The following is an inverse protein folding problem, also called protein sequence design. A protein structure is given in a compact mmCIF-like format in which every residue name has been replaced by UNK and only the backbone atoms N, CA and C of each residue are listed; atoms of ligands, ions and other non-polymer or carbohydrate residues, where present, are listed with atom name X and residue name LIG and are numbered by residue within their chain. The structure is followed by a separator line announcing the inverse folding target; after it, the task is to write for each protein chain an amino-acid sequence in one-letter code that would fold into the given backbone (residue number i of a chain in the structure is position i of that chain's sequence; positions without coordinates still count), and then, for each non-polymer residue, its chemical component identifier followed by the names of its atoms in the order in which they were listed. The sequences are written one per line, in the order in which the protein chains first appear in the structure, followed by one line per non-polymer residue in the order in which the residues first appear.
data_IF_102101576176
#
_entry.id   IF_102101576176
#
_cell.length_a   1.000
_cell.length_b   1.000
_cell.length_c   1.000
_cell.angle_alpha   90.00
_cell.angle_beta   90.00
_cell.angle_gamma   90.00
#
_symmetry.space_group_name_H-M   'P 1'
#
loop_
_entity.id
_entity.type
_entity.pdbx_description
1 polymer ?
#
# COMPACT_ATOMS: atom_id res chain seq x y z
N UNK A 1 5.84 -63.58 -70.42
CA UNK A 1 7.35 -63.26 -69.23
C UNK A 1 7.39 -61.74 -68.64
N UNK A 2 7.20 -61.55 -67.48
CA UNK A 2 7.27 -60.34 -66.99
C UNK A 2 8.80 -60.03 -66.73
N UNK A 3 8.72 -59.15 -66.72
CA UNK A 3 10.30 -58.01 -65.80
C UNK A 3 9.80 -56.78 -66.14
N UNK A 4 9.43 -55.94 -64.86
CA UNK A 4 10.05 -54.58 -64.60
C UNK A 4 11.01 -53.86 -64.83
N UNK A 5 11.07 -52.80 -65.04
CA UNK A 5 10.49 -51.94 -64.05
C UNK A 5 11.44 -50.21 -64.38
N UNK A 6 10.76 -49.13 -64.51
CA UNK A 6 11.32 -47.94 -63.79
C UNK A 6 10.49 -46.85 -64.07
N UNK A 7 9.61 -46.78 -63.32
CA UNK A 7 8.51 -45.77 -62.71
C UNK A 7 9.34 -44.96 -61.40
N UNK A 8 10.24 -45.42 -60.71
CA UNK A 8 11.03 -45.12 -59.82
C UNK A 8 11.70 -43.31 -59.86
N UNK A 9 12.12 -43.12 -61.22
CA UNK A 9 13.33 -42.02 -61.34
C UNK A 9 12.71 -40.59 -61.27
N UNK A 10 11.29 -40.45 -61.45
CA UNK A 10 10.62 -39.16 -61.39
C UNK A 10 10.03 -38.70 -59.97
N UNK A 11 9.62 -40.00 -59.38
CA UNK A 11 9.07 -39.50 -57.94
C UNK A 11 10.48 -39.08 -56.91
N UNK A 12 11.56 -39.20 -57.39
CA UNK A 12 12.47 -38.77 -56.20
C UNK A 12 12.83 -37.33 -56.25
N UNK A 13 12.89 -36.51 -57.78
CA UNK A 13 12.89 -35.29 -58.06
C UNK A 13 11.79 -34.63 -57.57
N UNK A 14 10.80 -34.76 -57.62
CA UNK A 14 9.91 -33.87 -56.54
C UNK A 14 9.61 -33.80 -55.32
N UNK A 15 10.41 -34.97 -54.55
CA UNK A 15 10.60 -35.47 -52.79
C UNK A 15 11.59 -34.67 -52.90
N UNK A 16 12.75 -33.95 -54.11
CA UNK A 16 13.99 -33.11 -52.85
C UNK A 16 13.53 -31.43 -52.91
N UNK A 17 12.81 -31.12 -54.06
CA UNK A 17 12.15 -29.71 -53.65
C UNK A 17 11.35 -29.52 -52.45
N UNK A 18 10.49 -30.50 -52.28
CA UNK A 18 9.83 -30.46 -51.28
C UNK A 18 10.80 -30.28 -49.65
N UNK A 19 11.96 -31.01 -49.85
CA UNK A 19 12.56 -31.65 -48.23
C UNK A 19 13.61 -30.00 -48.62
N UNK A 20 14.08 -29.55 -49.46
CA UNK A 20 14.03 -28.12 -49.00
C UNK A 20 13.49 -26.74 -49.17
N UNK A 21 12.03 -26.96 -48.76
CA UNK A 21 11.68 -26.09 -48.26
C UNK A 21 10.80 -26.33 -46.70
N UNK A 22 11.23 -27.56 -46.93
CA UNK A 22 11.32 -27.87 -45.18
C UNK A 22 11.58 -27.52 -44.32
N UNK A 23 12.99 -27.74 -44.63
CA UNK A 23 14.24 -27.38 -43.76
C UNK A 23 14.29 -25.88 -43.82
N UNK A 24 13.97 -25.02 -44.84
CA UNK A 24 14.12 -23.33 -44.45
C UNK A 24 13.02 -22.98 -43.77
N UNK A 25 11.74 -23.88 -43.28
CA UNK A 25 10.37 -23.40 -42.59
C UNK A 25 10.89 -23.63 -41.52
N UNK A 26 11.73 -24.55 -40.81
CA UNK A 26 12.50 -25.40 -39.40
C UNK A 26 13.28 -24.38 -39.30
N UNK A 27 14.00 -23.29 -40.41
CA UNK A 27 14.70 -22.12 -39.71
C UNK A 27 14.08 -21.26 -39.15
N UNK A 28 13.12 -20.86 -39.85
CA UNK A 28 12.33 -19.30 -39.43
C UNK A 28 11.38 -20.14 -38.18
N UNK A 29 11.30 -21.16 -37.66
CA UNK A 29 10.44 -21.55 -36.34
C UNK A 29 11.31 -21.99 -35.14
N UNK A 30 12.29 -22.36 -35.73
CA UNK A 30 13.79 -21.96 -34.48
C UNK A 30 14.10 -21.01 -34.36
N UNK A 31 14.13 -20.02 -35.04
CA UNK A 31 14.61 -18.36 -34.50
C UNK A 31 13.13 -18.20 -33.98
N UNK A 32 11.89 -18.81 -34.28
CA UNK A 32 10.84 -17.79 -33.70
C UNK A 32 10.65 -18.71 -32.11
N UNK A 33 10.90 -20.26 -32.00
CA UNK A 33 11.62 -20.43 -30.66
C UNK A 33 12.38 -20.04 -29.64
N UNK A 34 13.93 -20.07 -30.76
CA UNK A 34 15.05 -19.19 -29.75
C UNK A 34 14.56 -17.76 -29.57
N UNK A 35 13.67 -16.75 -30.29
CA UNK A 35 13.20 -15.91 -29.55
C UNK A 35 12.17 -16.14 -28.51
N UNK A 36 11.22 -16.78 -28.73
CA UNK A 36 10.51 -16.92 -27.44
C UNK A 36 11.07 -17.04 -26.22
N UNK A 37 12.51 -18.19 -26.55
CA UNK A 37 13.01 -18.47 -24.68
C UNK A 37 13.86 -17.61 -24.72
N UNK A 38 14.36 -16.53 -25.48
CA UNK A 38 14.94 -15.37 -25.36
C UNK A 38 14.00 -14.35 -24.36
N UNK A 39 13.04 -13.83 -24.64
CA UNK A 39 11.16 -13.35 -24.39
C UNK A 39 11.13 -13.82 -22.81
N UNK A 40 11.08 -15.44 -23.09
CA UNK A 40 10.49 -15.86 -22.18
C UNK A 40 11.86 -15.90 -20.71
N UNK A 41 12.69 -16.05 -21.11
CA UNK A 41 14.12 -16.26 -19.76
C UNK A 41 14.52 -14.91 -19.71
N UNK A 42 14.01 -13.83 -20.04
CA UNK A 42 14.22 -12.16 -19.61
C UNK A 42 12.95 -12.02 -18.59
N UNK A 43 11.92 -12.69 -19.18
CA UNK A 43 10.70 -12.49 -18.00
C UNK A 43 11.02 -13.07 -16.78
N UNK A 44 11.84 -14.25 -16.23
CA UNK A 44 12.21 -14.29 -14.78
C UNK A 44 13.45 -13.23 -14.17
N UNK A 45 13.92 -12.44 -15.05
CA UNK A 45 14.76 -11.11 -14.49
C UNK A 45 14.04 -10.26 -14.15
N UNK A 46 13.13 -9.70 -14.77
CA UNK A 46 12.28 -8.68 -14.60
C UNK A 46 11.22 -8.75 -13.90
N UNK A 47 11.06 -10.05 -13.23
CA UNK A 47 10.37 -10.37 -11.59
C UNK A 47 11.42 -10.27 -10.56
N UNK A 48 12.14 -10.29 -10.53
CA UNK A 48 13.26 -10.40 -9.26
C UNK A 48 13.77 -9.11 -8.76
N UNK A 49 13.24 -8.45 -9.32
CA UNK A 49 13.65 -7.02 -8.34
C UNK A 49 11.89 -6.00 -7.93
N UNK A 50 11.20 -6.60 -8.45
CA UNK A 50 9.88 -5.80 -8.13
C UNK A 50 8.96 -6.51 -7.03
N UNK A 51 9.51 -7.45 -5.99
CA UNK A 51 8.48 -8.10 -4.52
C UNK A 51 9.79 -7.62 -3.96
N UNK A 52 10.01 -6.10 -3.79
CA UNK A 52 9.98 -5.15 -2.49
C UNK A 52 8.60 -5.03 -2.44
N UNK A 53 8.06 -6.00 -1.35
CA UNK A 53 6.67 -6.05 -0.76
C UNK A 53 6.51 -4.44 -0.88
N UNK A 54 5.35 -3.90 -1.73
CA UNK A 54 4.86 -2.71 -1.79
C UNK A 54 3.44 -3.48 -0.95
N UNK A 55 3.40 -3.54 0.31
CA UNK A 55 2.43 -3.42 1.30
C UNK A 55 1.45 -2.11 0.76
N UNK A 56 0.20 -1.96 0.31
CA UNK A 56 -0.33 -1.00 -0.19
C UNK A 56 -0.65 -0.12 1.24
N UNK A 57 -0.03 0.91 1.17
CA UNK A 57 -0.39 2.34 2.34
C UNK A 57 -1.59 2.28 2.69
N UNK A 58 -1.94 1.81 3.46
CA UNK A 58 -3.33 2.05 4.15
C UNK A 58 -3.99 3.77 4.99
N UNK A 59 -4.30 4.10 5.19
CA UNK A 59 -5.02 4.88 6.27
C UNK A 59 -4.66 4.68 7.52
N UNK A 60 -3.93 5.57 8.53
CA UNK A 60 -3.87 4.50 9.75
C UNK A 60 -5.14 4.47 10.70
N UNK A 61 -5.23 3.75 11.86
CA UNK A 61 -6.86 3.21 12.26
C UNK A 61 -6.72 4.49 13.14
N UNK A 62 -8.15 5.12 13.69
CA UNK A 62 -8.30 5.96 14.65
C UNK A 62 -7.77 5.65 15.82
N UNK A 63 -7.17 6.67 16.67
CA UNK A 63 -6.29 6.55 18.23
C UNK A 63 -7.42 5.55 19.01
N UNK A 64 -6.79 4.34 20.29
CA UNK A 64 -7.92 4.08 20.35
C UNK A 64 -6.97 4.54 22.48
N UNK A 65 -8.23 3.97 23.13
CA UNK A 65 -7.86 4.22 24.28
C UNK A 65 -7.55 5.28 24.95
N UNK A 66 -8.10 6.80 24.77
CA UNK A 66 -7.48 7.83 25.19
C UNK A 66 -7.88 8.36 26.55
N UNK A 67 -7.21 8.49 26.90
CA UNK A 67 -7.18 8.81 29.04
C UNK A 67 -6.94 10.25 29.02
N UNK A 68 -7.49 11.22 29.87
CA UNK A 68 -7.27 12.58 30.59
C UNK A 68 -6.59 12.63 31.48
N UNK A 69 -5.72 13.48 31.71
CA UNK A 69 -6.00 14.32 33.18
C UNK A 69 -6.50 15.73 33.09
N UNK A 70 -6.67 16.39 33.71
CA UNK A 70 -7.03 18.01 34.05
C UNK A 70 -6.49 18.89 35.14
N UNK A 71 -6.29 19.93 34.89
CA UNK A 71 -6.13 20.69 35.83
C UNK A 71 -7.08 21.83 35.89
N UNK A 72 -7.23 23.02 36.63
CA UNK A 72 -8.12 23.95 36.47
C UNK A 72 -7.91 24.79 35.00
N UNK A 73 -7.02 24.79 34.40
CA UNK A 73 -7.18 25.47 33.03
C UNK A 73 -6.24 24.74 32.25
N UNK A 74 -5.87 23.54 32.52
CA UNK A 74 -5.53 22.57 31.31
C UNK A 74 -6.31 21.55 31.09
N UNK A 75 -6.02 20.58 29.94
CA UNK A 75 -6.62 19.21 29.78
C UNK A 75 -5.09 18.06 28.47
N UNK A 76 -4.14 17.90 29.89
CA UNK A 76 -3.61 16.59 28.95
C UNK A 76 -4.25 15.17 28.47
N UNK A 77 -4.50 15.20 27.16
CA UNK A 77 -4.94 14.10 26.88
C UNK A 77 -3.98 13.20 26.21
N UNK A 78 -3.74 11.65 26.44
CA UNK A 78 -2.95 10.62 26.12
C UNK A 78 -3.74 9.31 25.18
N UNK A 79 -3.03 8.52 24.61
CA UNK A 79 -3.84 7.45 24.08
C UNK A 79 -2.40 6.50 23.33
N UNK A 80 -3.11 5.80 22.39
CA UNK A 80 -2.14 4.47 22.49
C UNK A 80 -1.62 4.59 20.88
N UNK A 81 -0.53 4.44 20.62
CA UNK A 81 0.12 4.52 19.55
C UNK A 81 -0.46 3.99 18.52
N UNK A 82 -0.46 4.41 17.13
CA UNK A 82 -1.38 3.56 16.35
C UNK A 82 -0.42 3.41 15.23
N UNK A 83 -0.26 1.68 14.84
CA UNK A 83 0.54 1.45 13.66
C UNK A 83 0.67 2.38 12.56
N UNK A 84 1.71 2.53 11.64
CA UNK A 84 1.81 3.42 10.54
C UNK A 84 1.42 5.23 10.41
N UNK A 85 0.90 5.07 11.93
CA UNK A 85 1.36 6.97 11.85
C UNK A 85 2.53 7.95 12.21
N UNK A 86 2.54 8.61 11.52
CA UNK A 86 3.71 9.72 11.37
C UNK A 86 3.30 10.71 12.91
N UNK A 87 2.44 11.79 12.76
CA UNK A 87 1.54 12.74 13.53
C UNK A 87 0.22 12.21 13.67
N UNK A 88 -0.55 13.27 14.81
CA UNK A 88 -1.75 13.09 14.95
C UNK A 88 -2.11 14.73 15.35
N UNK A 89 -3.65 14.84 14.69
CA UNK A 89 -4.29 15.91 15.15
C UNK A 89 -5.15 16.21 16.03
N UNK A 90 -5.20 16.75 16.41
CA UNK A 90 -5.86 17.32 18.21
C UNK A 90 -6.40 18.35 17.45
N UNK A 91 -8.28 18.18 17.82
CA UNK A 91 -9.38 19.17 17.90
C UNK A 91 -9.97 18.89 19.07
N UNK A 92 -10.20 20.09 19.52
CA UNK A 92 -11.24 20.73 20.45
C UNK A 92 -12.79 21.39 20.33
N UNK A 93 -13.12 21.20 21.33
CA UNK A 93 -14.98 21.83 20.89
C UNK A 93 -15.71 20.84 19.98
N UNK A 94 -16.94 21.13 19.81
CA UNK A 94 -18.42 20.47 19.47
C UNK A 94 -18.03 21.08 18.34
N UNK A 95 -17.46 22.04 17.38
CA UNK A 95 -16.96 21.73 16.11
C UNK A 95 -16.04 21.20 15.45
N UNK A 96 -15.37 20.92 16.48
CA UNK A 96 -14.31 19.93 16.07
C UNK A 96 -12.84 20.73 15.44
N UNK A 97 -12.74 22.43 15.79
CA UNK A 97 -11.94 23.27 15.31
C UNK A 97 -10.48 22.59 16.23
N UNK A 98 -9.31 22.76 14.86
CA UNK A 98 -8.23 22.09 14.96
C UNK A 98 -7.20 23.01 15.76
N UNK A 99 -6.99 22.42 16.77
CA UNK A 99 -5.54 23.15 17.98
C UNK A 99 -4.19 22.54 17.58
N UNK A 100 -3.85 21.68 17.46
CA UNK A 100 -2.88 21.25 16.87
C UNK A 100 -2.09 20.06 16.47
N UNK A 101 -0.95 20.02 15.66
CA UNK A 101 -0.13 18.83 15.51
C UNK A 101 0.14 18.26 16.51
N UNK A 102 0.70 17.40 16.80
CA UNK A 102 1.87 16.23 17.41
C UNK A 102 2.43 14.82 16.96
N UNK A 103 3.70 14.64 17.32
CA UNK A 103 4.03 13.22 16.81
C UNK A 103 4.55 12.25 17.80
N UNK A 104 4.01 12.59 19.09
CA UNK A 104 3.64 11.72 20.34
C UNK A 104 2.36 11.71 20.66
N UNK A 105 2.01 10.47 21.12
CA UNK A 105 0.26 9.91 21.42
C UNK A 105 0.09 10.71 22.55
N UNK A 106 0.62 12.26 22.54
CA UNK A 106 -0.03 12.72 23.79
C UNK A 106 -0.38 14.51 23.50
N UNK A 107 -1.30 15.21 24.02
CA UNK A 107 -1.13 16.38 23.86
C UNK A 107 -1.75 16.96 25.22
N UNK A 108 -1.05 18.12 25.65
CA UNK A 108 -1.63 19.01 26.34
C UNK A 108 -2.37 20.56 25.84
N UNK A 109 -3.95 20.51 25.87
CA UNK A 109 -4.48 21.56 25.76
C UNK A 109 -4.63 22.79 27.14
N UNK A 110 -4.05 24.26 26.56
CA UNK A 110 -4.32 25.24 27.85
C UNK A 110 -5.20 25.79 27.08
N UNK A 111 -5.43 27.23 28.33
CA UNK A 111 -6.09 28.09 27.86
C UNK A 111 -7.45 28.01 28.03
N UNK A 112 -8.27 26.77 29.27
CA UNK A 112 -9.31 26.17 29.09
C UNK A 112 -9.71 26.97 30.52
N UNK A 113 -11.48 27.69 30.02
CA UNK A 113 -11.76 28.30 31.50
C UNK A 113 -12.05 27.02 32.65
N UNK A 114 -11.82 27.52 33.85
CA UNK A 114 -12.05 26.57 35.08
C UNK A 114 -13.56 25.70 34.63
N UNK A 115 -13.83 24.44 35.45
CA UNK A 115 -14.82 23.47 35.25
C UNK A 115 -15.87 23.32 33.99
N UNK A 116 -15.37 23.74 33.32
CA UNK A 116 -15.36 23.47 31.52
C UNK A 116 -15.32 22.37 30.87
N UNK A 117 -16.46 21.62 30.64
CA UNK A 117 -16.84 20.39 29.49
C UNK A 117 -16.06 20.95 28.52
N UNK A 118 -15.27 20.08 27.61
CA UNK A 118 -14.75 19.82 26.79
C UNK A 118 -14.34 18.58 25.36
N UNK A 119 -15.25 18.60 24.18
CA UNK A 119 -15.17 17.48 23.94
C UNK A 119 -13.58 17.89 23.08
N UNK A 120 -12.39 16.38 23.16
CA UNK A 120 -11.46 16.25 22.11
C UNK A 120 -11.89 15.34 21.16
N UNK A 121 -11.13 15.76 20.35
CA UNK A 121 -11.18 14.83 18.88
C UNK A 121 -9.38 14.02 18.44
N UNK A 122 -9.01 13.36 18.02
CA UNK A 122 -7.67 12.87 17.47
C UNK A 122 -7.97 12.01 16.30
N UNK A 123 -7.16 12.56 15.33
CA UNK A 123 -6.97 11.53 14.34
C UNK A 123 -5.53 11.08 14.13
N UNK A 124 -5.13 10.15 13.45
CA UNK A 124 -3.72 9.74 13.15
C UNK A 124 -3.42 9.88 12.04
N UNK A 125 -2.40 10.52 11.46
CA UNK A 125 -2.14 10.81 10.41
C UNK A 125 -0.41 10.06 9.61
N UNK A 126 -0.53 9.66 8.29
CA UNK A 126 0.49 9.25 7.29
C UNK A 126 0.43 9.77 6.29
N UNK A 127 1.74 9.38 5.08
CA UNK A 127 1.49 9.81 3.77
C UNK A 127 -0.04 9.38 3.31
N UNK A 128 -0.45 8.83 3.30
CA UNK A 128 -1.97 7.91 2.94
C UNK A 128 -2.69 9.41 3.22
N UNK A 129 -2.66 9.66 4.50
CA UNK A 129 -3.60 11.05 4.93
C UNK A 129 -4.27 10.35 6.31
N UNK A 130 -5.36 10.95 6.99
CA UNK A 130 -6.07 11.01 8.09
C UNK A 130 -7.12 10.05 8.33
N UNK A 131 -6.68 9.71 9.62
CA UNK A 131 -7.35 8.47 10.14
C UNK A 131 -9.38 8.79 10.40
N UNK A 132 -10.21 7.87 10.85
CA UNK A 132 -11.44 8.54 11.65
C UNK A 132 -10.86 8.76 12.39
N UNK A 133 -12.12 10.01 13.10
CA UNK A 133 -11.56 10.75 14.61
C UNK A 133 -11.88 9.69 15.47
N UNK A 134 -11.02 9.37 16.98
CA UNK A 134 -11.52 9.55 18.30
C UNK A 134 -11.96 10.64 18.61
N UNK A 135 -12.79 10.06 20.12
CA UNK A 135 -13.39 11.19 21.25
C UNK A 135 -13.30 10.82 22.19
N UNK A 136 -13.09 12.02 23.15
CA UNK A 136 -13.01 11.86 24.62
C UNK A 136 -14.11 13.44 25.37
N UNK A 137 -14.49 12.97 26.39
CA UNK A 137 -15.24 14.40 26.60
C UNK A 137 -14.61 14.55 28.22
N UNK A 138 -14.71 15.67 28.27
CA UNK A 138 -13.18 16.03 29.33
C UNK A 138 -13.93 17.27 30.24
N UNK A 139 -13.22 17.31 31.44
CA UNK A 139 -13.99 18.25 32.16
C UNK A 139 -12.72 19.35 32.68
N UNK A 140 -12.48 20.53 32.89
CA UNK A 140 -11.44 20.97 34.06
C UNK A 140 -11.99 21.52 35.61
N UNK A 141 -11.08 20.95 36.40
CA UNK A 141 -10.92 21.27 37.35
C UNK A 141 -11.95 22.49 37.81
N UNK A 142 -12.75 22.82 39.10
CA UNK A 142 -13.25 24.30 39.18
C UNK A 142 -11.75 24.88 39.90
N UNK A 143 -11.84 26.22 39.85
CA UNK A 143 -11.18 27.30 40.74
C UNK A 143 -11.43 27.10 41.93
N UNK A 144 -10.68 26.53 42.78
CA UNK A 144 -10.47 25.76 43.82
C UNK A 144 -10.32 27.44 44.94
N UNK A 145 -11.38 28.55 45.08
CA UNK A 145 -11.53 29.53 46.26
C UNK A 145 -11.22 28.90 47.45
N UNK A 146 -10.19 29.30 47.56
CA UNK A 146 -9.12 29.00 49.48
C UNK A 146 -10.02 29.33 50.06
N UNK A 147 -11.19 28.93 51.30
CA UNK A 147 -11.61 29.25 52.67
C UNK A 147 -10.71 29.51 53.26
#
# INVERSE_FOLDING_TARGET
MSRQTDSSKQVHHCRFLFVQCREKLNCQTTLSNQLMKFYSKNRARLQADSRKESSPLLLPEAPQNLQYTATTNSVTVDWKAVDGATSYKVYRGSEKVFYKEVTEPKCTLTDITPDTKLTVNVTAVNEVGESPMSQIETRTEPETSGS
#
